data_IF_028946001952
#
_entry.id   IF_028946001952
#
_cell.length_a   1.000
_cell.length_b   1.000
_cell.length_c   1.000
_cell.angle_alpha   90.00
_cell.angle_beta   90.00
_cell.angle_gamma   90.00
#
_symmetry.space_group_name_H-M   'P 1'
#
loop_
_entity.id
_entity.type
_entity.pdbx_description
1 polymer ?
#
# COMPACT_ATOMS: atom_id res chain seq x y z
N UNK A 1 17.32 -36.50 7.64
CA UNK A 1 18.12 -37.17 5.97
C UNK A 1 18.70 -35.97 5.44
N UNK A 2 20.21 -35.71 4.85
CA UNK A 2 20.41 -34.58 3.83
C UNK A 2 20.08 -35.19 2.45
N UNK A 3 19.14 -34.50 1.50
CA UNK A 3 19.03 -35.14 -0.03
C UNK A 3 21.16 -35.11 -0.43
N UNK A 4 20.69 -35.84 -1.61
CA UNK A 4 21.83 -35.79 -2.72
C UNK A 4 21.81 -34.68 -3.64
N UNK A 5 22.66 -34.63 -4.04
CA UNK A 5 22.80 -33.20 -4.94
C UNK A 5 21.93 -33.52 -6.32
N UNK A 6 22.03 -34.64 -6.76
CA UNK A 6 21.03 -35.37 -7.81
C UNK A 6 19.10 -35.23 -7.63
N UNK A 7 19.23 -35.45 -6.46
CA UNK A 7 17.72 -35.66 -5.82
C UNK A 7 17.27 -33.81 -5.42
N UNK A 8 18.40 -33.19 -5.01
CA UNK A 8 17.65 -31.70 -4.80
C UNK A 8 17.69 -30.86 -6.28
N UNK A 9 18.42 -30.82 -7.29
CA UNK A 9 18.27 -30.73 -8.82
C UNK A 9 16.99 -31.53 -9.57
N UNK A 10 17.01 -32.96 -8.83
CA UNK A 10 15.34 -33.18 -9.53
C UNK A 10 14.13 -32.14 -8.79
N UNK A 11 14.24 -32.31 -7.61
CA UNK A 11 13.16 -31.48 -6.91
C UNK A 11 13.20 -29.93 -7.23
N UNK A 12 13.80 -29.67 -7.79
CA UNK A 12 14.07 -28.24 -8.23
C UNK A 12 13.31 -28.00 -9.86
N UNK A 13 13.86 -29.21 -10.76
CA UNK A 13 13.03 -29.39 -11.71
C UNK A 13 11.59 -29.87 -11.84
N UNK A 14 11.03 -30.37 -10.62
CA UNK A 14 10.08 -30.64 -10.77
C UNK A 14 9.16 -29.51 -9.75
N UNK A 15 9.73 -28.33 -9.37
CA UNK A 15 9.15 -27.08 -8.42
C UNK A 15 9.43 -26.36 -10.15
N UNK A 16 9.99 -25.99 -11.11
CA UNK A 16 9.48 -25.66 -11.92
C UNK A 16 8.63 -25.53 -12.82
N UNK A 17 8.71 -27.09 -13.09
CA UNK A 17 7.41 -27.72 -13.99
C UNK A 17 6.01 -27.47 -13.39
N UNK A 18 6.19 -27.37 -11.89
CA UNK A 18 4.90 -27.14 -10.76
C UNK A 18 4.94 -25.69 -11.36
N UNK A 19 5.79 -24.80 -10.98
CA UNK A 19 5.13 -23.26 -11.19
C UNK A 19 4.82 -22.91 -12.87
N UNK A 20 5.57 -23.77 -13.86
CA UNK A 20 4.83 -23.30 -14.85
C UNK A 20 3.75 -23.72 -15.43
N UNK A 21 2.65 -24.88 -14.28
CA UNK A 21 1.59 -25.06 -14.99
C UNK A 21 0.70 -23.91 -14.01
N UNK A 22 0.65 -23.82 -12.89
CA UNK A 22 0.35 -22.72 -12.39
C UNK A 22 0.26 -21.31 -12.68
N UNK A 23 1.61 -20.92 -13.34
CA UNK A 23 1.60 -19.73 -14.46
C UNK A 23 0.67 -19.70 -15.23
N UNK A 24 0.41 -20.83 -16.19
CA UNK A 24 -0.75 -21.64 -17.12
C UNK A 24 -1.81 -20.98 -16.97
N UNK A 25 -1.80 -21.40 -15.62
CA UNK A 25 -3.29 -21.73 -15.11
C UNK A 25 -3.89 -19.84 -14.64
N UNK A 26 -3.03 -19.56 -14.07
CA UNK A 26 -3.23 -18.01 -13.93
C UNK A 26 -3.28 -17.07 -15.16
N UNK A 27 -2.51 -17.27 -16.14
CA UNK A 27 -3.11 -16.66 -17.37
C UNK A 27 -4.38 -17.03 -18.42
N UNK A 28 -5.08 -18.35 -17.92
CA UNK A 28 -6.73 -18.80 -18.41
C UNK A 28 -7.02 -17.97 -17.74
N UNK A 29 -7.01 -17.63 -16.18
CA UNK A 29 -8.15 -17.53 -15.49
C UNK A 29 -8.17 -15.72 -15.45
N UNK A 30 -7.04 -15.04 -16.12
CA UNK A 30 -6.88 -13.69 -15.88
C UNK A 30 -7.52 -13.27 -17.35
N UNK A 31 -7.41 -13.61 -18.23
CA UNK A 31 -8.07 -14.19 -19.82
C UNK A 31 -9.75 -14.24 -19.53
N UNK A 32 -9.81 -14.99 -18.31
CA UNK A 32 -11.52 -15.48 -18.19
C UNK A 32 -12.17 -14.32 -17.97
N UNK A 33 -11.65 -13.65 -16.94
CA UNK A 33 -11.80 -12.25 -15.90
C UNK A 33 -12.04 -11.56 -16.69
N UNK A 34 -10.79 -11.00 -17.88
CA UNK A 34 -10.46 -9.82 -18.86
C UNK A 34 -12.67 -9.81 -19.76
N UNK A 35 -12.36 -11.08 -20.56
CA UNK A 35 -13.87 -11.44 -21.24
C UNK A 35 -14.82 -10.81 -20.15
N UNK A 36 -15.11 -11.42 -18.88
CA UNK A 36 -16.09 -11.32 -17.78
C UNK A 36 -16.03 -9.77 -17.97
N UNK A 37 -15.46 -9.22 -17.66
CA UNK A 37 -15.54 -7.31 -17.68
C UNK A 37 -15.67 -6.58 -18.84
N UNK A 38 -15.06 -6.97 -20.16
CA UNK A 38 -15.53 -6.75 -21.35
C UNK A 38 -17.14 -7.21 -21.95
N UNK A 39 -17.81 -7.92 -21.37
CA UNK A 39 -18.97 -8.64 -21.41
C UNK A 39 -20.20 -8.11 -20.46
N UNK A 40 -19.51 -7.37 -19.43
CA UNK A 40 -20.43 -7.08 -18.27
C UNK A 40 -20.17 -5.65 -17.81
N UNK A 41 -19.78 -5.05 -18.45
CA UNK A 41 -19.68 -3.30 -18.29
C UNK A 41 -20.67 -2.62 -18.85
N UNK A 42 -21.09 -1.77 -18.59
CA UNK A 42 -21.43 -0.99 -17.01
C UNK A 42 -22.39 -1.51 -16.41
N UNK A 43 -23.02 -1.89 -15.00
CA UNK A 43 -24.29 -2.08 -14.28
C UNK A 43 -23.18 -1.43 -13.04
N UNK A 44 -23.60 -0.15 -12.73
CA UNK A 44 -23.71 0.67 -10.99
C UNK A 44 -24.55 1.81 -11.51
N UNK A 45 -25.00 1.86 -10.05
CA UNK A 45 -26.22 1.18 -9.32
C UNK A 45 -27.37 2.15 -10.08
N UNK A 46 -28.75 1.39 -10.28
CA UNK A 46 -30.29 2.10 -10.06
C UNK A 46 -30.46 2.33 -8.50
N UNK A 47 -29.93 3.49 -8.31
CA UNK A 47 -31.02 4.03 -7.02
C UNK A 47 -32.79 4.12 -7.68
N UNK A 48 -33.28 3.55 -6.62
CA UNK A 48 -34.68 4.26 -7.18
C UNK A 48 -34.88 5.73 -6.76
N UNK A 49 -35.12 6.52 -8.04
CA UNK A 49 -35.37 7.64 -7.74
C UNK A 49 -37.29 8.19 -7.33
N UNK A 50 -37.21 8.39 -5.99
CA UNK A 50 -38.03 8.77 -5.43
C UNK A 50 -38.56 10.29 -5.45
N UNK A 51 -39.49 10.58 -6.43
CA UNK A 51 -39.52 11.93 -6.70
C UNK A 51 -40.29 13.13 -5.33
N UNK A 52 -39.65 14.22 -5.76
CA UNK A 52 -40.31 15.28 -4.98
C UNK A 52 -39.88 16.20 -5.58
N UNK A 53 -41.33 17.18 -6.44
CA UNK A 53 -41.09 18.76 -7.54
C UNK A 53 -40.39 19.56 -6.39
N UNK A 54 -39.51 20.24 -7.31
CA UNK A 54 -38.79 21.39 -7.13
C UNK A 54 -40.01 22.39 -6.77
N UNK A 55 -39.88 23.78 -6.23
CA UNK A 55 -40.13 25.06 -5.98
C UNK A 55 -39.82 26.40 -6.83
N UNK A 56 -40.26 27.13 -7.19
CA UNK A 56 -39.55 28.02 -7.72
C UNK A 56 -38.98 28.53 -7.04
N UNK A 57 -37.54 29.56 -8.07
CA UNK A 57 -36.15 30.01 -7.34
C UNK A 57 -36.57 31.75 -6.93
N UNK A 58 -36.23 31.84 -5.90
CA UNK A 58 -35.67 33.49 -5.33
C UNK A 58 -34.89 34.27 -6.13
N UNK A 59 -34.39 35.35 -5.80
CA UNK A 59 -33.76 36.47 -6.57
C UNK A 59 -32.52 36.69 -6.08
N UNK A 60 -31.54 37.15 -6.93
CA UNK A 60 -30.13 37.29 -7.10
C UNK A 60 -29.58 38.68 -6.24
N UNK A 61 -28.18 38.33 -5.74
CA UNK A 61 -27.74 39.61 -5.11
C UNK A 61 -26.40 39.76 -5.67
N UNK A 62 -25.01 40.89 -5.35
CA UNK A 62 -24.11 41.08 -6.02
C UNK A 62 -23.18 40.28 -4.92
N UNK A 63 -21.65 39.62 -5.11
CA UNK A 63 -20.77 40.30 -6.29
C UNK A 63 -19.81 41.31 -5.58
N UNK A 64 -18.65 41.22 -5.79
CA UNK A 64 -17.85 40.48 -6.59
C UNK A 64 -16.57 39.78 -5.67
N UNK A 65 -15.62 39.52 -6.02
CA UNK A 65 -14.37 40.13 -6.08
C UNK A 65 -13.51 39.19 -7.16
N UNK A 66 -11.99 39.11 -7.36
CA UNK A 66 -11.18 38.64 -8.20
C UNK A 66 -10.09 37.82 -7.71
N UNK A 67 -9.13 37.65 -8.19
CA UNK A 67 -7.85 36.58 -7.75
C UNK A 67 -6.23 36.39 -7.74
N UNK A 68 -5.98 35.33 -7.70
CA UNK A 68 -4.63 34.99 -7.96
C UNK A 68 -3.95 34.02 -9.08
N UNK A 69 -3.35 34.14 -9.30
CA UNK A 69 -2.01 32.79 -10.81
C UNK A 69 -1.67 31.88 -9.24
N UNK A 70 -1.70 30.41 -10.13
CA UNK A 70 -1.34 29.62 -9.86
C UNK A 70 0.57 29.41 -9.82
N UNK A 71 1.09 29.23 -8.93
CA UNK A 71 2.48 29.38 -8.63
C UNK A 71 3.41 28.23 -9.64
N UNK A 72 4.50 28.45 -9.94
CA UNK A 72 5.78 27.33 -11.08
C UNK A 72 5.91 26.18 -9.85
N UNK A 73 6.13 25.37 -11.40
CA UNK A 73 6.64 23.79 -11.13
C UNK A 73 7.67 23.63 -10.64
N UNK A 74 7.77 22.56 -9.38
CA UNK A 74 9.09 22.60 -8.50
C UNK A 74 10.54 21.67 -9.56
N UNK A 75 11.29 22.25 -8.84
CA UNK A 75 12.95 21.36 -9.50
C UNK A 75 12.92 20.03 -9.49
N UNK A 76 13.34 19.35 -10.82
CA UNK A 76 13.86 17.80 -10.64
C UNK A 76 14.82 17.71 -9.58
N UNK A 77 13.95 16.61 -8.28
CA UNK A 77 15.43 15.51 -7.81
C UNK A 77 15.33 14.48 -8.61
N UNK A 78 16.92 13.96 -8.49
CA UNK A 78 17.31 12.51 -8.91
C UNK A 78 16.39 11.86 -8.14
N UNK A 79 15.97 10.60 -9.15
CA UNK A 79 15.62 9.62 -8.53
C UNK A 79 16.18 8.57 -7.64
N UNK A 80 15.29 8.68 -6.57
CA UNK A 80 15.92 8.00 -5.07
C UNK A 80 14.86 6.28 -5.61
N UNK A 81 15.55 5.58 -5.81
CA UNK A 81 15.44 3.69 -6.30
C UNK A 81 13.86 3.85 -6.31
N UNK A 82 12.98 3.70 -7.06
CA UNK A 82 12.36 2.87 -7.48
C UNK A 82 13.04 1.45 -7.45
N UNK A 83 11.90 0.14 -6.87
CA UNK A 83 12.47 -0.84 -6.88
C UNK A 83 12.01 -1.33 -8.79
N UNK A 84 13.47 -1.23 -9.25
CA UNK A 84 14.04 -1.43 -10.62
C UNK A 84 13.41 -2.98 -10.81
N UNK A 85 12.73 -3.16 -11.98
CA UNK A 85 12.40 -4.43 -12.52
C UNK A 85 12.36 -5.84 -11.25
N UNK A 86 11.38 -6.63 -11.16
CA UNK A 86 10.87 -8.01 -10.16
C UNK A 86 11.98 -8.98 -10.56
N UNK A 87 12.60 -9.08 -9.41
CA UNK A 87 13.46 -10.18 -9.65
C UNK A 87 12.73 -11.25 -9.93
N UNK A 88 13.01 -12.13 -11.35
CA UNK A 88 12.15 -13.23 -11.42
C UNK A 88 12.31 -14.99 -10.53
N UNK A 89 11.76 -15.03 -10.00
CA UNK A 89 11.36 -16.22 -8.74
C UNK A 89 10.91 -15.73 -7.67
N UNK A 90 10.55 -14.89 -7.24
CA UNK A 90 9.96 -14.86 -5.71
C UNK A 90 8.88 -14.85 -6.29
N UNK A 91 7.95 -15.99 -4.77
CA UNK A 91 6.32 -16.08 -5.20
C UNK A 91 5.52 -14.10 -4.85
N UNK A 92 4.95 -14.23 -5.02
CA UNK A 92 4.10 -13.15 -4.49
C UNK A 92 3.79 -12.54 -3.10
N UNK A 93 3.65 -13.67 -2.49
CA UNK A 93 3.44 -14.08 -0.72
C UNK A 93 4.59 -13.60 -0.27
N UNK A 94 6.44 -13.70 -0.94
CA UNK A 94 7.31 -13.32 -0.72
C UNK A 94 7.78 -12.17 -0.49
N UNK A 95 7.04 -11.23 -2.12
CA UNK A 95 7.59 -10.16 -1.84
C UNK A 95 6.45 -9.28 -1.15
N UNK A 96 5.37 -9.81 -0.67
CA UNK A 96 4.41 -8.95 -0.30
C UNK A 96 5.45 -9.03 1.46
N UNK A 97 5.75 -9.94 1.57
CA UNK A 97 6.34 -10.26 3.35
C UNK A 97 7.53 -9.61 2.74
N UNK A 98 8.75 -9.42 1.92
CA UNK A 98 9.58 -8.62 2.10
C UNK A 98 8.95 -6.58 2.19
N UNK A 99 8.26 -6.56 1.46
CA UNK A 99 7.30 -4.93 1.35
C UNK A 99 6.50 -5.08 2.88
N UNK A 100 6.22 -5.58 3.76
CA UNK A 100 5.70 -5.26 4.70
C UNK A 100 6.71 -6.10 6.04
N UNK A 101 7.93 -6.04 5.64
CA UNK A 101 8.98 -5.25 6.43
C UNK A 101 9.11 -3.89 6.25
N UNK A 102 10.11 -3.91 4.63
CA UNK A 102 10.43 -2.28 4.15
C UNK A 102 9.50 -1.53 5.00
N UNK A 103 8.25 -1.20 4.84
CA UNK A 103 7.16 -0.64 5.46
C UNK A 103 7.14 -0.06 6.74
N UNK A 104 8.12 -1.19 7.88
CA UNK A 104 8.38 -0.77 9.13
C UNK A 104 9.64 -0.81 9.18
N UNK A 105 10.38 -1.13 8.68
CA UNK A 105 11.89 -0.30 8.15
C UNK A 105 11.94 1.19 8.34
N UNK A 106 11.05 1.52 7.07
CA UNK A 106 11.14 3.12 6.61
C UNK A 106 9.73 4.04 8.29
N UNK A 107 8.93 2.70 8.79
CA UNK A 107 8.03 3.41 9.77
C UNK A 107 8.86 3.96 10.99
N UNK A 108 10.22 3.02 11.09
CA UNK A 108 10.79 3.25 11.79
C UNK A 108 11.98 4.43 11.52
N UNK A 109 12.75 4.72 10.39
CA UNK A 109 13.18 5.93 10.17
C UNK A 109 12.70 6.53 10.07
N UNK A 110 11.23 6.90 9.76
CA UNK A 110 10.51 8.36 9.92
C UNK A 110 10.07 8.65 11.05
N UNK A 111 10.10 7.42 12.30
CA UNK A 111 9.97 8.27 14.08
C UNK A 111 10.95 8.86 14.22
N UNK A 112 12.52 7.95 14.32
CA UNK A 112 13.43 8.32 13.83
C UNK A 112 14.19 10.36 13.44
N UNK A 113 13.74 9.70 12.43
CA UNK A 113 13.81 11.66 11.55
C UNK A 113 13.27 12.55 12.33
N UNK A 114 11.69 11.95 13.02
CA UNK A 114 11.44 12.86 13.18
C UNK A 114 11.54 13.39 14.91
N UNK A 115 12.10 12.55 15.97
CA UNK A 115 12.82 13.24 17.11
C UNK A 115 11.81 12.88 17.79
N UNK A 116 10.32 12.44 17.69
CA UNK A 116 9.07 12.95 18.06
C UNK A 116 7.81 11.68 18.24
N UNK A 117 7.16 11.36 18.91
CA UNK A 117 5.93 10.47 18.61
C UNK A 117 5.55 11.02 17.53
N UNK A 118 4.54 10.06 16.54
CA UNK A 118 4.30 10.24 15.70
C UNK A 118 2.47 9.48 15.50
N UNK A 119 1.73 10.15 14.94
CA UNK A 119 0.30 9.54 14.47
C UNK A 119 0.50 8.63 13.20
N UNK A 120 -0.26 7.27 13.33
CA UNK A 120 0.19 6.38 12.50
C UNK A 120 -0.57 7.34 10.71
N UNK A 121 -1.28 8.38 11.01
CA UNK A 121 -1.64 9.27 9.88
C UNK A 121 -0.26 10.10 8.97
N UNK A 122 0.66 10.63 10.25
CA UNK A 122 1.82 11.44 9.97
C UNK A 122 2.44 10.45 9.32
N UNK A 123 2.73 9.33 9.79
CA UNK A 123 3.57 8.22 9.59
C UNK A 123 3.30 8.03 7.93
N UNK A 124 1.93 7.48 7.58
CA UNK A 124 1.60 7.27 6.20
C UNK A 124 1.63 7.92 4.94
N UNK A 125 1.80 9.82 6.04
CA UNK A 125 1.82 10.80 4.84
C UNK A 125 3.43 10.45 4.13
N UNK A 126 4.67 10.47 5.43
CA UNK A 126 5.96 10.42 5.14
C UNK A 126 6.15 9.14 4.53
N UNK A 127 5.57 8.16 4.61
CA UNK A 127 5.73 6.90 4.07
C UNK A 127 5.41 7.19 2.59
N UNK A 128 4.11 7.55 1.88
CA UNK A 128 3.98 7.99 0.76
C UNK A 128 4.22 8.75 0.21
N UNK A 129 5.29 9.60 0.46
CA UNK A 129 6.35 10.90 0.00
C UNK A 129 7.68 10.45 -0.48
N UNK A 130 7.68 8.42 0.48
CA UNK A 130 8.89 7.97 0.04
C UNK A 130 8.18 7.14 -1.29
N UNK A 131 7.06 6.84 -1.50
CA UNK A 131 6.75 6.07 -2.17
C UNK A 131 5.99 4.77 -1.97
N UNK A 132 6.05 4.84 -0.49
CA UNK A 132 5.46 3.34 0.10
C UNK A 132 3.80 3.57 -0.21
N UNK A 133 2.83 2.97 -0.43
CA UNK A 133 1.56 2.57 -1.17
C UNK A 133 1.16 1.48 0.14
N UNK A 134 -0.14 1.49 0.78
CA UNK A 134 -0.55 0.17 1.63
C UNK A 134 -2.25 0.19 0.64
N UNK A 135 -2.08 -1.20 0.47
CA UNK A 135 -3.52 -1.58 0.12
C UNK A 135 -4.49 -1.94 1.42
N UNK A 136 -5.67 -1.57 1.17
CA UNK A 136 -6.83 -1.36 1.24
C UNK A 136 -7.82 -0.28 0.85
N UNK A 137 -9.42 -0.34 1.83
CA UNK A 137 -10.15 0.60 1.39
C UNK A 137 -9.84 1.95 2.67
N UNK A 138 -8.80 1.53 3.57
CA UNK A 138 -8.31 2.75 4.64
C UNK A 138 -6.59 2.18 5.11
N UNK A 139 -5.51 3.03 4.47
CA UNK A 139 -4.28 2.60 4.75
C UNK A 139 -3.79 3.36 6.28
N UNK A 140 -4.49 4.07 6.87
CA UNK A 140 -3.91 4.45 7.97
C UNK A 140 -4.43 3.04 8.98
N UNK A 141 -5.76 2.58 9.16
CA UNK A 141 -6.15 1.40 10.23
C UNK A 141 -4.88 0.02 9.58
N UNK A 142 -4.88 0.19 8.40
CA UNK A 142 -3.96 -0.76 7.66
C UNK A 142 -2.40 -0.50 8.27
N UNK A 143 -2.06 0.53 8.35
CA UNK A 143 -0.49 0.84 9.03
C UNK A 143 -0.61 0.37 10.63
N UNK A 144 -1.91 1.16 11.32
CA UNK A 144 -1.86 1.14 12.59
C UNK A 144 -1.91 -0.55 13.34
N UNK A 145 -2.53 -0.92 12.75
CA UNK A 145 -2.67 -2.91 12.46
C UNK A 145 -1.32 -3.22 12.86
N UNK A 146 -0.24 -2.75 12.08
CA UNK A 146 0.55 -3.40 11.41
C UNK A 146 2.01 -2.55 12.39
N UNK A 147 2.29 -1.39 12.89
CA UNK A 147 2.32 -1.28 14.01
C UNK A 147 2.46 -1.74 15.18
N UNK A 148 1.27 -1.63 15.72
CA UNK A 148 0.44 -1.90 17.18
C UNK A 148 1.38 -3.23 16.92
N UNK A 149 0.65 -4.72 16.26
CA UNK A 149 1.32 -5.66 16.44
C UNK A 149 2.74 -6.13 16.53
N UNK A 150 3.57 -4.86 16.60
CA UNK A 150 4.92 -5.10 16.89
C UNK A 150 5.34 -3.68 17.77
N UNK A 151 4.45 -3.52 18.65
CA UNK A 151 4.23 -2.69 19.93
C UNK A 151 4.22 -3.05 21.11
N UNK A 152 4.69 -4.72 20.87
CA UNK A 152 4.37 -5.35 22.14
C UNK A 152 5.66 -5.39 23.45
N UNK A 153 6.01 -6.10 24.03
CA UNK A 153 7.23 -6.47 24.93
C UNK A 153 8.42 -6.78 23.90
N UNK A 154 9.73 -6.32 23.89
CA UNK A 154 10.94 -6.57 23.14
C UNK A 154 10.37 -5.99 21.81
N UNK A 155 9.40 -5.38 21.08
CA UNK A 155 9.07 -5.18 19.79
C UNK A 155 10.52 -3.67 19.60
N UNK A 156 10.40 -3.21 18.26
CA UNK A 156 10.84 -1.75 17.96
C UNK A 156 10.57 -0.80 18.35
N UNK A 157 8.75 -0.84 18.57
CA UNK A 157 7.94 0.29 18.97
C UNK A 157 7.67 0.48 19.67
N UNK A 158 7.36 1.74 20.56
CA UNK A 158 6.44 1.70 21.75
C UNK A 158 5.14 2.94 21.45
N UNK A 159 3.88 1.77 21.58
CA UNK A 159 2.71 2.54 21.49
C UNK A 159 2.39 3.41 22.13
N UNK A 160 2.31 4.49 22.20
CA UNK A 160 2.08 6.01 23.59
C UNK A 160 0.38 6.40 23.45
N UNK A 161 -0.32 5.95 22.65
CA UNK A 161 -1.94 6.49 22.75
C UNK A 161 -2.39 5.78 21.65
N UNK A 162 -3.76 6.49 21.52
CA UNK A 162 -4.44 6.03 20.10
C UNK A 162 -3.82 6.46 18.39
N UNK A 163 -3.12 5.14 17.95
CA UNK A 163 -2.87 5.52 16.91
C UNK A 163 -1.47 6.43 16.93
N UNK A 164 -0.53 6.53 17.78
CA UNK A 164 0.53 7.60 18.32
C UNK A 164 1.27 6.14 18.95
N UNK A 165 2.65 6.50 17.73
CA UNK A 165 3.81 5.40 17.97
C UNK A 165 5.37 6.54 18.14
N UNK A 166 6.01 5.77 19.14
CA UNK A 166 7.85 6.05 19.07
C UNK A 166 8.33 4.84 18.74
N UNK A 167 9.56 5.73 18.51
CA UNK A 167 11.03 4.07 18.72
C UNK A 167 10.42 3.60 19.87
N UNK A 168 11.02 2.23 19.98
CA UNK A 168 11.31 1.78 21.17
C UNK A 168 12.68 2.48 21.71
N UNK A 169 12.51 3.14 23.34
CA UNK A 169 13.63 3.30 23.09
C UNK A 169 14.93 2.15 23.45
N UNK A 170 16.04 2.45 22.92
CA UNK A 170 17.05 1.48 22.59
C UNK A 170 18.11 1.05 24.05
N UNK A 171 18.03 0.31 24.74
CA UNK A 171 18.31 -0.09 25.33
C UNK A 171 20.05 -0.04 25.23
N UNK A 172 20.79 0.78 25.57
CA UNK A 172 22.48 0.53 25.12
C UNK A 172 22.82 -0.61 25.81
N UNK A 173 23.28 -1.26 25.69
CA UNK A 173 24.20 -2.65 25.63
C UNK A 173 25.30 -3.30 24.93
#
# INVERSE_FOLDING_TARGET
>A
MVLSEAEALARLEALRRERETIDRQIAELLLYLDLGRRLGGPSAPRAPESAEPPAPPPPRREAPPAPPEPPAPAPSRPPVAQPSAAEPGLSETVLARRYGRAVIEASLAVLEEAGRPLHASEILARLAEQGFALPGQDPVAALNTRLWKRSGPGGPLKRLGEAVYAPADAEEG
#
